data_IF_547611232136
#
_entry.id   IF_547611232136
#
_cell.length_a   1.000
_cell.length_b   1.000
_cell.length_c   1.000
_cell.angle_alpha   90.00
_cell.angle_beta   90.00
_cell.angle_gamma   90.00
#
_symmetry.space_group_name_H-M   'P 1'
#
loop_
_entity.id
_entity.type
_entity.pdbx_description
1 polymer ?
#
# COMPACT_ATOMS: atom_id res chain seq x y z
N UNK A 1 -14.29 -12.23 -0.35
CA UNK A 1 -13.16 -12.81 -0.05
C UNK A 1 -12.12 -12.73 -0.85
N UNK A 2 -10.70 -12.24 -0.65
CA UNK A 2 -9.92 -12.56 -1.50
C UNK A 2 -9.74 -12.85 -2.64
N UNK A 3 -10.09 -14.16 -2.79
CA UNK A 3 -10.16 -14.69 -3.96
C UNK A 3 -11.22 -14.26 -4.94
N UNK A 4 -12.36 -13.40 -4.40
CA UNK A 4 -13.48 -12.98 -4.83
C UNK A 4 -13.03 -11.31 -5.54
N UNK A 5 -12.52 -10.85 -4.95
CA UNK A 5 -11.90 -9.39 -4.93
C UNK A 5 -10.38 -9.96 -6.30
N UNK A 6 -9.68 -10.81 -6.36
CA UNK A 6 -8.99 -11.23 -7.58
C UNK A 6 -9.50 -11.27 -8.58
N UNK A 7 -10.89 -12.36 -8.66
CA UNK A 7 -11.69 -12.62 -9.97
C UNK A 7 -12.61 -11.17 -10.09
N UNK A 8 -12.70 -10.39 -9.36
CA UNK A 8 -13.12 -9.48 -10.08
C UNK A 8 -12.26 -8.50 -10.49
N UNK A 9 -10.74 -8.30 -10.11
CA UNK A 9 -10.10 -7.17 -10.65
C UNK A 9 -9.26 -7.81 -12.00
N UNK A 10 -10.00 -9.61 -12.33
CA UNK A 10 -9.37 -10.00 -13.56
C UNK A 10 -10.24 -9.68 -14.69
N UNK A 11 -11.66 -9.44 -14.17
CA UNK A 11 -12.79 -9.16 -15.18
C UNK A 11 -12.98 -7.68 -15.21
N UNK A 12 -12.51 -6.88 -14.37
CA UNK A 12 -12.25 -5.40 -15.06
C UNK A 12 -10.94 -4.84 -15.51
N UNK A 13 -10.19 -5.85 -15.31
CA UNK A 13 -9.11 -5.05 -15.54
C UNK A 13 -8.36 -4.98 -16.95
N UNK A 14 -9.37 -6.27 -17.62
CA UNK A 14 -9.07 -6.83 -18.89
C UNK A 14 -10.24 -5.73 -19.84
N UNK A 15 -10.48 -4.59 -19.51
CA UNK A 15 -11.48 -4.27 -20.08
C UNK A 15 -11.03 -2.49 -20.70
N UNK A 16 -10.04 -1.88 -19.33
CA UNK A 16 -10.31 0.07 -19.80
C UNK A 16 -8.61 -0.13 -19.54
N UNK A 17 -7.42 -0.66 -20.02
CA UNK A 17 -6.35 0.44 -19.54
C UNK A 17 -5.90 1.37 -20.76
N UNK A 18 -5.76 2.20 -20.43
CA UNK A 18 -5.22 3.46 -21.24
C UNK A 18 -3.61 3.33 -21.21
N UNK A 19 -2.69 3.05 -22.01
CA UNK A 19 -1.46 2.38 -21.49
C UNK A 19 -0.63 3.99 -21.89
N UNK A 20 0.81 3.69 -21.03
CA UNK A 20 1.62 4.79 -21.86
C UNK A 20 2.86 3.61 -22.03
N UNK A 21 2.62 3.63 -23.43
CA UNK A 21 3.62 3.20 -23.97
C UNK A 21 5.26 3.89 -23.64
N UNK A 22 5.77 2.63 -22.11
CA UNK A 22 6.63 3.07 -21.65
C UNK A 22 7.81 2.45 -22.86
N UNK A 23 9.41 2.43 -23.41
CA UNK A 23 9.90 1.60 -24.21
C UNK A 23 11.41 1.12 -23.11
N UNK A 24 11.39 0.08 -22.32
CA UNK A 24 12.76 0.45 -21.99
C UNK A 24 13.77 -0.72 -22.81
N UNK A 25 14.86 -0.89 -22.68
CA UNK A 25 16.03 -1.88 -23.71
C UNK A 25 16.32 -2.53 -22.62
N UNK A 26 15.98 -3.56 -22.82
CA UNK A 26 16.93 -4.98 -22.08
C UNK A 26 18.74 -4.75 -22.41
N UNK A 27 19.35 -5.16 -21.90
CA UNK A 27 20.88 -5.43 -21.74
C UNK A 27 21.38 -5.76 -23.18
N UNK A 28 20.52 -6.89 -24.01
CA UNK A 28 20.79 -7.11 -25.31
C UNK A 28 19.84 -6.75 -26.39
N UNK A 29 19.74 -4.88 -26.11
CA UNK A 29 18.86 -4.30 -27.34
C UNK A 29 17.37 -4.72 -27.42
N UNK A 30 16.70 -5.26 -26.60
CA UNK A 30 15.38 -5.92 -26.71
C UNK A 30 14.45 -4.93 -25.94
N UNK A 31 13.76 -4.43 -26.76
CA UNK A 31 12.44 -3.50 -26.13
C UNK A 31 11.57 -4.05 -25.95
N UNK A 32 11.58 -4.19 -24.11
CA UNK A 32 10.78 -4.29 -23.23
C UNK A 32 9.75 -3.23 -23.21
N UNK A 33 8.53 -3.09 -23.84
CA UNK A 33 7.36 -2.38 -23.54
C UNK A 33 6.59 -2.66 -22.39
N UNK A 34 6.76 -1.88 -20.80
CA UNK A 34 5.72 -1.95 -19.93
C UNK A 34 4.20 -2.39 -20.56
N UNK A 35 3.68 -3.37 -20.20
CA UNK A 35 2.32 -3.58 -20.43
C UNK A 35 2.07 -2.71 -19.11
N UNK A 36 0.93 -1.70 -20.11
CA UNK A 36 -0.33 -1.07 -19.03
C UNK A 36 0.21 -1.19 -17.27
N UNK A 37 0.92 -0.06 -17.22
CA UNK A 37 0.99 0.56 -15.58
C UNK A 37 -0.81 0.63 -15.21
N UNK A 38 -0.62 -0.37 -14.05
CA UNK A 38 -2.55 -0.54 -14.00
C UNK A 38 -1.86 1.26 -12.50
N UNK A 39 -3.17 1.80 -12.46
CA UNK A 39 -3.38 2.81 -11.44
C UNK A 39 -4.38 3.03 -11.35
N UNK A 40 -5.08 2.69 -10.02
CA UNK A 40 -6.33 2.91 -9.35
C UNK A 40 -6.83 4.04 -9.89
N UNK A 41 -7.95 4.30 -10.26
CA UNK A 41 -8.41 5.32 -10.30
C UNK A 41 -10.51 5.29 -9.42
N UNK A 42 -10.41 6.47 -9.51
CA UNK A 42 -11.58 6.90 -8.40
C UNK A 42 -12.66 5.61 -8.50
N UNK A 43 -12.59 5.21 -9.82
CA UNK A 43 -14.34 4.48 -10.29
C UNK A 43 -13.76 3.11 -9.60
N UNK A 44 -12.32 2.80 -9.60
CA UNK A 44 -12.03 1.21 -9.03
C UNK A 44 -12.56 1.08 -7.59
N UNK A 45 -12.62 2.70 -6.85
CA UNK A 45 -13.13 2.30 -5.15
C UNK A 45 -14.26 1.90 -5.09
N UNK A 46 -14.47 0.77 -4.35
CA UNK A 46 -15.75 0.36 -3.63
C UNK A 46 -16.62 1.69 -3.03
N UNK A 47 -18.01 1.40 -3.27
CA UNK A 47 -19.35 1.81 -2.30
C UNK A 47 -18.84 2.14 -1.06
N UNK A 48 -18.69 0.83 -0.44
CA UNK A 48 -18.11 0.56 0.49
C UNK A 48 -16.97 -0.11 0.80
N UNK A 49 -15.93 0.39 1.19
CA UNK A 49 -15.16 -0.27 1.54
C UNK A 49 -14.84 -1.11 2.37
N UNK A 50 -13.86 -2.43 2.69
CA UNK A 50 -13.35 -3.27 3.57
C UNK A 50 -12.93 -2.51 4.43
N UNK A 51 -13.45 -3.19 5.82
CA UNK A 51 -13.08 -2.21 7.21
C UNK A 51 -11.23 -2.71 7.62
N UNK A 52 -10.55 -2.24 8.20
CA UNK A 52 -9.30 -2.15 8.42
C UNK A 52 -9.77 -3.23 9.89
N UNK A 53 -8.74 -4.63 9.77
CA UNK A 53 -9.14 -5.12 11.01
C UNK A 53 -8.20 -5.93 11.89
N UNK A 54 -8.03 -6.01 13.25
CA UNK A 54 -6.79 -6.48 14.29
C UNK A 54 -6.72 -7.70 13.93
N UNK A 55 -5.26 -8.26 13.40
CA UNK A 55 -4.98 -9.45 13.28
C UNK A 55 -4.54 -9.98 14.66
N UNK A 56 -3.67 -8.99 15.82
CA UNK A 56 -2.88 -9.02 16.40
C UNK A 56 -2.39 -7.70 17.32
N UNK A 57 -3.04 -8.34 18.92
CA UNK A 57 -2.17 -6.95 19.78
C UNK A 57 -1.52 -7.42 20.85
N UNK A 58 -0.85 -6.52 21.45
CA UNK A 58 0.28 -6.89 22.77
C UNK A 58 0.22 -5.13 23.55
N UNK A 59 0.97 -5.38 24.48
CA UNK A 59 1.50 -3.58 25.08
C UNK A 59 2.16 -3.04 24.67
N UNK A 60 2.90 -3.60 23.26
CA UNK A 60 3.82 -2.29 22.58
C UNK A 60 3.01 -2.40 21.29
N UNK A 61 2.48 -3.10 20.38
CA UNK A 61 1.86 -2.51 19.00
C UNK A 61 0.83 -3.41 18.61
N UNK A 62 -0.17 -2.93 17.53
CA UNK A 62 -0.80 -3.83 16.91
C UNK A 62 -0.48 -4.33 15.46
N UNK A 63 -0.73 -4.97 14.99
CA UNK A 63 -0.37 -5.85 13.47
C UNK A 63 -2.04 -5.59 13.19
N UNK A 64 -2.47 -4.83 12.28
CA UNK A 64 -3.47 -4.50 11.94
C UNK A 64 -3.50 -5.06 10.21
N UNK A 65 -4.71 -5.46 9.08
CA UNK A 65 -5.13 -6.16 8.29
C UNK A 65 -5.39 -4.62 7.66
N UNK A 66 -4.44 -3.92 6.68
CA UNK A 66 -4.95 -2.97 5.70
C UNK A 66 -5.44 -3.54 4.98
N UNK A 67 -6.65 -3.25 4.11
CA UNK A 67 -7.42 -3.45 2.55
C UNK A 67 -6.56 -3.08 1.37
N UNK A 68 -7.60 -3.21 0.33
CA UNK A 68 -7.08 -1.87 -0.84
C UNK A 68 -7.56 -0.39 -0.46
N UNK A 69 -7.34 -0.35 -1.26
CA UNK A 69 -7.89 1.62 -1.26
C UNK A 69 -7.63 2.38 -0.20
N UNK A 70 -6.56 1.91 0.82
CA UNK A 70 -6.05 2.87 1.41
C UNK A 70 -4.13 3.19 1.68
N UNK A 71 -4.47 4.52 1.74
CA UNK A 71 -2.72 4.84 1.63
C UNK A 71 -2.44 4.89 3.42
N UNK A 72 -0.82 4.23 2.92
CA UNK A 72 -0.21 4.99 4.02
C UNK A 72 0.63 6.49 3.90
N UNK A 73 -0.14 7.72 4.05
CA UNK A 73 0.57 8.83 4.16
C UNK A 73 0.06 9.90 4.75
N UNK A 74 0.84 10.57 5.09
CA UNK A 74 0.81 11.30 6.85
C UNK A 74 0.68 12.96 5.63
N UNK A 75 1.21 12.80 4.60
CA UNK A 75 1.77 14.62 4.79
C UNK A 75 0.41 16.02 4.52
N UNK A 76 -0.53 15.18 4.28
CA UNK A 76 -1.68 15.96 3.75
C UNK A 76 -3.10 16.30 5.29
N UNK A 77 -3.18 15.51 6.14
CA UNK A 77 -4.53 15.17 6.38
C UNK A 77 -5.33 15.60 6.97
N UNK A 78 -4.32 16.42 8.58
CA UNK A 78 -5.20 17.03 9.93
C UNK A 78 -5.41 18.18 9.96
N UNK A 79 -4.70 19.56 8.92
CA UNK A 79 -4.86 20.92 8.99
C UNK A 79 -5.84 21.56 8.74
N UNK A 80 -7.21 21.19 8.38
CA UNK A 80 -8.28 21.15 8.18
C UNK A 80 -10.02 20.20 8.09
N UNK A 81 -9.65 18.90 8.59
CA UNK A 81 -11.22 18.12 8.62
C UNK A 81 -11.36 17.84 10.01
N UNK A 82 -12.75 18.83 10.60
CA UNK A 82 -13.03 18.11 11.76
C UNK A 82 -13.73 16.88 11.60
N UNK A 83 -13.49 16.48 12.42
CA UNK A 83 -14.30 15.17 13.14
C UNK A 83 -15.09 14.33 12.03
N UNK A 84 -14.12 13.56 11.10
CA UNK A 84 -14.82 12.38 10.46
C UNK A 84 -15.21 11.26 11.40
N UNK A 85 -15.92 10.28 11.36
CA UNK A 85 -16.14 9.11 11.96
C UNK A 85 -15.79 8.05 10.86
N UNK A 86 -15.90 6.63 11.70
CA UNK A 86 -14.93 5.61 10.22
C UNK A 86 -16.18 5.04 9.46
N UNK A 87 -17.60 5.55 9.25
CA UNK A 87 -18.55 5.21 8.82
C UNK A 87 -18.20 6.05 7.66
N UNK A 88 -18.01 7.18 8.04
CA UNK A 88 -17.81 8.35 6.70
C UNK A 88 -16.33 8.14 5.72
N UNK A 89 -15.80 6.84 6.50
CA UNK A 89 -14.27 7.01 5.69
C UNK A 89 -14.82 6.02 4.84
N UNK A 90 -15.15 4.65 5.15
CA UNK A 90 -15.98 3.83 4.65
C UNK A 90 -16.73 3.89 3.19
N UNK A 91 -17.82 4.86 3.47
CA UNK A 91 -18.64 5.29 2.09
C UNK A 91 -17.92 6.37 1.42
N UNK A 92 -16.67 6.82 1.42
CA UNK A 92 -16.01 8.27 1.04
C UNK A 92 -15.89 8.01 -0.37
N UNK A 93 -15.57 6.64 -1.14
CA UNK A 93 -15.31 6.39 -2.62
C UNK A 93 -14.57 6.93 -2.76
N UNK A 94 -12.73 7.43 -1.69
CA UNK A 94 -11.99 8.01 -2.09
C UNK A 94 -10.93 7.22 -0.92
N UNK A 95 -9.81 7.54 -1.95
CA UNK A 95 -8.40 6.56 -1.48
C UNK A 95 -8.35 7.55 0.07
N UNK A 96 -8.26 7.14 1.02
CA UNK A 96 -8.11 7.40 2.22
C UNK A 96 -6.93 6.85 3.22
N UNK A 97 -6.81 7.97 3.75
CA UNK A 97 -5.62 7.41 5.07
C UNK A 97 -5.53 6.56 5.50
N UNK A 98 -4.84 5.51 5.52
CA UNK A 98 -5.18 4.10 6.51
C UNK A 98 -4.81 4.64 8.28
N UNK A 99 -3.85 5.45 8.56
CA UNK A 99 -3.66 5.79 9.70
C UNK A 99 -4.83 6.68 10.48
N UNK A 100 -5.29 7.19 9.78
CA UNK A 100 -6.90 7.99 10.35
C UNK A 100 -7.99 7.20 10.70
N UNK A 101 -8.26 6.11 9.92
CA UNK A 101 -9.49 5.48 9.93
C UNK A 101 -9.08 4.81 11.46
N UNK A 102 -7.46 4.23 11.75
CA UNK A 102 -6.76 3.49 13.13
C UNK A 102 -7.12 4.80 14.02
N UNK A 103 -6.24 6.05 13.31
CA UNK A 103 -6.48 6.77 14.90
C UNK A 103 -8.10 7.11 15.71
N UNK A 104 -9.10 6.51 14.90
CA UNK A 104 -10.77 6.47 15.09
C UNK A 104 -10.78 5.67 15.83
N UNK A 105 -10.53 4.75 15.21
CA UNK A 105 -10.75 3.19 15.97
C UNK A 105 -10.01 2.58 17.16
N UNK A 106 -8.86 2.75 17.26
CA UNK A 106 -8.08 2.32 18.28
C UNK A 106 -7.29 3.58 18.87
N UNK A 107 -7.62 4.02 20.56
CA UNK A 107 -7.20 4.87 20.87
C UNK A 107 -5.44 4.09 21.60
N UNK A 108 -4.84 5.00 21.45
CA UNK A 108 -3.34 4.48 21.90
C UNK A 108 -2.56 5.68 22.19
N UNK A 109 -1.25 6.15 22.47
CA UNK A 109 -0.80 7.51 22.71
C UNK A 109 -0.06 7.95 21.35
N UNK A 110 -0.04 7.01 20.79
CA UNK A 110 0.36 7.13 19.45
C UNK A 110 -1.10 7.86 18.25
N UNK A 111 -1.91 7.33 18.97
CA UNK A 111 -3.07 7.29 17.92
C UNK A 111 -3.45 8.43 17.73
N UNK A 112 -3.19 10.13 18.37
CA UNK A 112 -3.22 11.46 17.70
C UNK A 112 -2.05 12.15 17.66
N UNK A 113 -0.87 11.44 17.30
CA UNK A 113 0.55 12.17 17.04
C UNK A 113 0.63 12.11 15.41
N UNK A 114 0.70 13.01 14.78
CA UNK A 114 1.23 13.32 13.61
C UNK A 114 2.03 13.00 12.86
N UNK A 115 3.67 13.39 14.03
CA UNK A 115 5.08 14.00 13.81
C UNK A 115 5.50 12.20 13.82
N UNK A 116 4.26 11.56 14.10
CA UNK A 116 5.05 9.96 14.77
C UNK A 116 4.16 9.01 13.67
N UNK A 117 3.41 9.60 12.53
CA UNK A 117 2.55 8.98 11.65
C UNK A 117 1.50 8.06 12.49
N UNK A 118 0.91 8.44 13.68
CA UNK A 118 0.03 8.23 14.38
C UNK A 118 0.63 6.20 14.55
N UNK A 119 1.66 6.53 14.89
CA UNK A 119 2.22 5.20 15.19
C UNK A 119 2.63 4.29 13.99
N UNK A 120 2.67 4.39 12.68
CA UNK A 120 3.02 3.92 11.31
C UNK A 120 4.35 3.41 11.38
N UNK A 121 4.38 1.73 11.51
CA UNK A 121 6.00 1.38 11.47
C UNK A 121 6.73 1.10 10.19
N UNK A 122 5.61 1.22 9.05
CA UNK A 122 5.71 0.67 7.64
C UNK A 122 4.45 1.04 7.00
N UNK A 123 4.98 1.14 5.54
CA UNK A 123 4.06 1.24 4.68
C UNK A 123 3.86 0.23 3.41
N UNK A 124 2.42 0.26 3.44
CA UNK A 124 1.68 -0.68 2.03
C UNK A 124 0.91 0.48 1.22
N UNK A 125 1.43 -0.01 -0.31
CA UNK A 125 1.01 0.81 -1.56
C UNK A 125 -0.99 0.84 -1.22
N UNK A 126 -1.37 1.57 -2.23
CA UNK A 126 -2.55 1.59 -1.71
C UNK A 126 -3.45 0.81 -2.49
N UNK A 127 -3.10 0.27 -3.37
CA UNK A 127 -3.75 -1.33 -3.81
C UNK A 127 -3.41 -2.59 -3.40
N UNK A 128 -1.97 -2.57 -2.40
CA UNK A 128 -2.08 -3.70 -1.90
C UNK A 128 -2.42 -3.80 -0.35
N UNK A 129 -2.81 -5.26 -0.59
CA UNK A 129 -3.73 -5.09 1.28
C UNK A 129 -2.81 -6.44 2.00
N UNK A 130 -2.93 -6.23 2.94
CA UNK A 130 -2.19 -6.97 4.06
C UNK A 130 -1.75 -6.47 5.21
N UNK A 131 -0.71 -7.56 6.00
CA UNK A 131 -0.60 -7.03 7.64
C UNK A 131 0.81 -5.77 7.61
N UNK A 132 0.08 -4.39 8.42
CA UNK A 132 0.75 -3.69 8.58
C UNK A 132 0.76 -2.93 10.61
N UNK A 133 2.00 -3.13 10.71
CA UNK A 133 2.35 -3.23 12.05
C UNK A 133 2.31 -1.37 12.47
N UNK A 134 1.62 -1.15 13.89
CA UNK A 134 1.07 -0.24 14.45
C UNK A 134 1.73 0.27 15.90
N UNK A 135 2.93 1.17 16.32
CA UNK A 135 2.95 1.23 17.37
C UNK A 135 2.34 2.03 18.09
N UNK A 136 2.31 1.53 19.66
CA UNK A 136 1.10 2.39 20.43
C UNK A 136 1.74 3.42 21.47
N UNK A 137 3.32 3.69 21.56
CA UNK A 137 3.91 4.36 21.87
C UNK A 137 5.59 4.76 21.16
N UNK A 138 6.13 6.12 21.29
CA UNK A 138 7.49 6.64 20.86
C UNK A 138 8.48 5.11 20.68
N UNK A 139 8.24 4.63 21.94
CA UNK A 139 9.70 3.66 22.13
C UNK A 139 9.55 2.72 21.43
N UNK A 140 8.41 2.30 21.58
CA UNK A 140 8.01 0.68 21.08
C UNK A 140 7.89 1.13 19.03
N UNK A 141 7.61 2.80 18.62
CA UNK A 141 7.69 2.70 17.27
C UNK A 141 9.58 2.89 17.06
N UNK A 142 10.14 3.44 17.84
CA UNK A 142 11.47 3.35 17.55
C UNK A 142 11.78 2.39 17.27
N UNK A 143 11.97 1.17 18.25
CA UNK A 143 12.30 -0.53 18.25
C UNK A 143 11.56 -0.70 16.99
N UNK A 144 10.82 -1.47 16.11
CA UNK A 144 10.17 -1.52 15.37
C UNK A 144 10.23 -1.06 14.54
N UNK A 145 10.46 0.49 13.60
CA UNK A 145 11.40 0.80 13.31
C UNK A 145 12.87 0.73 12.58
N UNK A 146 13.61 0.40 14.02
CA UNK A 146 14.82 0.14 13.80
C UNK A 146 14.99 -1.40 13.37
N UNK A 147 14.04 -2.34 13.87
CA UNK A 147 14.11 -3.73 13.38
C UNK A 147 13.80 -3.93 12.16
N UNK A 148 13.38 -3.31 11.22
CA UNK A 148 12.65 -2.79 9.62
C UNK A 148 14.12 -2.51 9.50
N UNK A 149 14.80 -1.48 9.74
CA UNK A 149 15.78 -0.98 8.96
C UNK A 149 16.80 -1.88 9.13
N UNK A 150 17.19 -3.24 10.00
CA UNK A 150 18.13 -4.05 10.19
C UNK A 150 18.23 -4.79 9.68
N UNK A 151 16.62 -4.85 8.58
CA UNK A 151 16.20 -6.40 7.80
C UNK A 151 16.08 -7.42 9.02
N UNK A 152 15.63 -6.93 9.91
CA UNK A 152 15.06 -7.98 10.71
C UNK A 152 13.34 -8.64 11.14
N UNK A 153 13.20 -8.01 10.13
CA UNK A 153 11.65 -8.25 9.89
C UNK A 153 11.71 -9.07 8.49
N UNK A 154 11.07 -10.10 8.24
CA UNK A 154 10.71 -10.60 7.37
C UNK A 154 9.29 -10.27 6.90
N UNK A 155 9.08 -9.96 5.52
CA UNK A 155 7.80 -9.83 4.77
C UNK A 155 7.47 -10.90 3.45
N UNK A 156 6.33 -11.24 3.29
CA UNK A 156 6.19 -12.48 2.37
C UNK A 156 4.88 -11.67 1.67
N UNK A 157 4.62 -11.67 0.19
CA UNK A 157 3.96 -11.07 -0.38
C UNK A 157 3.19 -12.45 -1.43
N UNK A 158 1.88 -12.54 -1.40
CA UNK A 158 1.34 -13.18 -2.57
C UNK A 158 0.77 -12.31 -4.01
N UNK A 159 1.63 -12.92 -4.79
CA UNK A 159 1.16 -11.70 -6.22
C UNK A 159 0.36 -12.79 -6.97
N UNK A 160 -0.53 -12.51 -7.66
CA UNK A 160 -0.42 -12.80 -9.32
C UNK A 160 0.15 -12.01 -10.38
N UNK A 161 0.75 -12.79 -10.57
CA UNK A 161 1.88 -11.88 -11.93
C UNK A 161 0.60 -12.28 -13.71
N UNK A 162 1.37 -11.76 -14.50
CA UNK A 162 0.89 -11.75 -15.94
C UNK A 162 2.35 -12.58 -16.46
N UNK A 163 1.68 -13.81 -17.01
CA UNK A 163 2.53 -15.01 -17.59
C UNK A 163 2.87 -15.93 -16.97
N UNK A 164 3.70 -16.76 -17.47
CA UNK A 164 4.28 -17.54 -16.61
C UNK A 164 5.31 -17.60 -16.50
N UNK A 165 6.07 -17.83 -15.04
CA UNK A 165 7.54 -17.29 -14.39
C UNK A 165 8.07 -18.80 -14.81
N UNK A 166 8.97 -18.41 -15.14
CA UNK A 166 10.08 -19.71 -15.69
C UNK A 166 11.99 -18.73 -15.98
N UNK A 167 12.72 -19.32 -14.90
CA UNK A 167 12.36 -20.79 -13.70
C UNK A 167 11.05 -20.02 -12.63
N UNK A 168 10.36 -21.24 -12.16
CA UNK A 168 9.44 -21.22 -11.12
C UNK A 168 9.57 -20.27 -9.87
N UNK A 169 11.00 -19.79 -9.61
CA UNK A 169 11.17 -19.35 -8.75
C UNK A 169 12.63 -18.44 -9.11
N UNK A 170 12.87 -17.50 -8.75
CA UNK A 170 14.02 -16.38 -9.12
C UNK A 170 14.31 -15.13 -8.11
N UNK A 171 15.28 -14.88 -8.26
CA UNK A 171 16.03 -13.62 -7.41
C UNK A 171 16.29 -12.26 -8.33
N UNK A 172 15.66 -11.17 -7.77
CA UNK A 172 16.04 -10.02 -8.45
C UNK A 172 16.83 -9.03 -7.47
N UNK A 173 17.90 -8.97 -8.01
CA UNK A 173 18.96 -7.06 -7.52
C UNK A 173 18.82 -6.64 -8.43
N UNK A 174 18.50 -5.36 -8.13
CA UNK A 174 18.43 -4.69 -8.87
C UNK A 174 18.06 -3.33 -8.47
N UNK A 175 18.97 -2.18 -8.81
CA UNK A 175 18.12 -0.51 -8.39
C UNK A 175 17.09 -0.18 -8.72
N UNK A 176 16.08 0.53 -7.58
CA UNK A 176 14.90 1.67 -7.65
C UNK A 176 15.53 2.65 -8.41
N UNK A 177 14.93 3.02 -9.57
CA UNK A 177 14.82 4.24 -9.95
C UNK A 177 13.09 5.46 -9.39
N UNK A 178 13.52 6.59 -8.81
CA UNK A 178 12.48 7.22 -9.09
C UNK A 178 12.55 8.03 -10.42
N UNK A 179 11.72 8.05 -11.32
CA UNK A 179 11.39 8.35 -12.64
C UNK A 179 9.94 9.61 -11.86
N UNK A 180 9.56 10.70 -13.33
CA UNK A 180 9.05 11.59 -13.51
C UNK A 180 8.20 11.76 -14.71
N UNK A 181 7.13 11.30 -15.29
CA UNK A 181 7.06 11.36 -16.36
C UNK A 181 5.63 13.02 -16.74
N UNK A 182 5.36 14.16 -17.37
CA UNK A 182 4.95 15.09 -16.66
C UNK A 182 4.71 15.28 -15.27
N UNK A 183 3.31 15.32 -14.45
CA UNK A 183 2.85 14.86 -13.50
C UNK A 183 2.98 13.89 -12.59
N UNK A 184 2.83 12.64 -13.09
CA UNK A 184 3.26 11.23 -12.64
C UNK A 184 4.71 10.76 -12.07
N UNK A 185 4.62 10.41 -10.94
CA UNK A 185 5.52 10.06 -10.32
C UNK A 185 5.36 8.66 -10.55
N UNK A 186 6.66 8.35 -10.18
CA UNK A 186 6.82 6.41 -10.39
C UNK A 186 8.20 5.96 -9.96
N UNK A 187 8.08 4.79 -9.57
CA UNK A 187 9.54 4.09 -9.59
C UNK A 187 9.33 2.44 -10.74
N UNK A 188 10.98 2.50 -11.08
CA UNK A 188 11.07 1.15 -12.13
C UNK A 188 12.28 0.56 -11.15
N UNK A 189 12.28 -0.56 -11.48
CA UNK A 189 13.75 -1.52 -11.77
C UNK A 189 14.54 -1.06 -12.82
N UNK A 190 15.78 -0.59 -12.42
CA UNK A 190 16.58 -0.74 -13.30
C UNK A 190 17.60 -1.69 -14.12
N UNK A 191 17.39 -2.07 -15.01
CA UNK A 191 17.74 -3.79 -15.46
C UNK A 191 18.59 -3.61 -16.52
#
# INVERSE_FOLDING_TARGET
SFVDMLREFEQRGLKNGNALNLEYTDSNGGVLRPREVYSLKKSDVPEVKEEPGLMYENKHFFVLYKPPFYKCDTKRIYTGQAERSTAEILISREVEPFQVYVSLTWNHPLSKNVEEDYGLCHRLDKETSGPVLIAKYKGALEALKSQIRRHEVTKEYLCLVHGAMSPGTGHIEAPIRNFKIGQRKGQSLVL
#
